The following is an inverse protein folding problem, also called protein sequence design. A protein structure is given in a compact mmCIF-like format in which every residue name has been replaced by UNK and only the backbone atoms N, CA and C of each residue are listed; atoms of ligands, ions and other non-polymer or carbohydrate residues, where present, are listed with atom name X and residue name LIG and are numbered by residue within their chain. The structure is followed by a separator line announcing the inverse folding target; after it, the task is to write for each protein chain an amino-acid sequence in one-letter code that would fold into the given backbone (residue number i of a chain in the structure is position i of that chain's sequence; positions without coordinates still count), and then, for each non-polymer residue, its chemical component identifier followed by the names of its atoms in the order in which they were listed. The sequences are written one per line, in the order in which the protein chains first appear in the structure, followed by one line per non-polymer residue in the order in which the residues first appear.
data_IF_786960402700
#
_entry.id   IF_786960402700
#
_cell.length_a   1.000
_cell.length_b   1.000
_cell.length_c   1.000
_cell.angle_alpha   90.00
_cell.angle_beta   90.00
_cell.angle_gamma   90.00
#
_symmetry.space_group_name_H-M   'P 1'
#
loop_
_entity.id
_entity.type
_entity.pdbx_description
1 polymer ?
#
# COMPACT_ATOMS: atom_id res chain seq x y z
N UNK A 1 -55.85 36.55 11.04
CA UNK A 1 -54.45 35.52 12.01
C UNK A 1 -54.10 33.92 12.34
N UNK A 2 -54.98 33.42 12.14
CA UNK A 2 -54.68 31.79 12.63
C UNK A 2 -54.41 31.31 11.11
N UNK A 3 -54.86 31.53 9.63
CA UNK A 3 -54.31 30.26 8.48
C UNK A 3 -52.84 30.99 8.42
N UNK A 4 -52.28 32.18 8.46
CA UNK A 4 -50.73 32.28 7.96
C UNK A 4 -49.91 31.48 9.49
N UNK A 5 -50.30 31.36 11.10
CA UNK A 5 -49.46 30.50 11.26
C UNK A 5 -49.43 28.91 11.17
N UNK A 6 -51.03 28.61 10.77
CA UNK A 6 -51.04 27.31 10.14
C UNK A 6 -49.99 26.68 8.87
N UNK A 7 -49.69 27.61 8.04
CA UNK A 7 -48.64 27.51 6.61
C UNK A 7 -47.68 27.99 7.19
N UNK A 8 -47.05 28.35 8.36
CA UNK A 8 -45.87 28.82 9.48
C UNK A 8 -45.06 27.17 9.97
N UNK A 9 -46.34 26.65 10.72
CA UNK A 9 -46.27 25.47 11.48
C UNK A 9 -45.64 24.50 10.42
N UNK A 10 -46.69 24.00 9.05
CA UNK A 10 -46.56 23.31 7.89
C UNK A 10 -45.15 23.39 7.75
N UNK A 11 -44.36 24.71 7.50
CA UNK A 11 -43.04 24.76 7.02
C UNK A 11 -41.75 24.22 7.73
N UNK A 12 -42.45 24.67 8.68
CA UNK A 12 -41.49 24.23 10.28
C UNK A 12 -41.16 22.60 10.32
N UNK A 13 -42.37 21.91 10.06
CA UNK A 13 -42.59 20.57 10.43
C UNK A 13 -41.88 19.93 9.04
N UNK A 14 -41.93 20.26 7.97
CA UNK A 14 -40.99 20.06 6.61
C UNK A 14 -39.89 20.06 6.78
N UNK A 15 -39.02 21.27 7.18
CA UNK A 15 -37.94 21.02 7.37
C UNK A 15 -37.14 20.66 8.59
N UNK A 16 -37.93 20.16 9.40
CA UNK A 16 -37.71 18.94 10.91
C UNK A 16 -37.43 17.57 10.67
N UNK A 17 -38.58 17.58 9.86
CA UNK A 17 -38.44 16.41 9.19
C UNK A 17 -37.53 16.08 8.19
N UNK A 18 -37.38 16.62 7.67
CA UNK A 18 -36.23 16.81 6.16
C UNK A 18 -34.97 16.63 7.10
N UNK A 19 -34.58 17.82 7.65
CA UNK A 19 -33.42 17.37 8.54
C UNK A 19 -33.14 15.85 9.42
N UNK A 20 -34.28 15.47 10.00
CA UNK A 20 -34.00 14.09 10.83
C UNK A 20 -33.56 12.82 9.66
N UNK A 21 -34.18 13.11 8.41
CA UNK A 21 -34.16 11.75 7.67
C UNK A 21 -32.76 11.78 6.63
N UNK A 22 -32.38 13.38 6.92
CA UNK A 22 -30.97 13.80 5.61
C UNK A 22 -29.61 13.35 6.67
N UNK A 23 -29.96 13.06 7.81
CA UNK A 23 -28.28 12.47 8.71
C UNK A 23 -28.42 11.19 8.71
N UNK A 24 -29.90 10.33 8.75
CA UNK A 24 -29.77 8.81 8.60
C UNK A 24 -29.46 7.97 6.89
N UNK A 25 -29.65 9.35 6.04
CA UNK A 25 -29.52 8.69 4.76
C UNK A 25 -27.28 9.15 4.26
N UNK A 26 -27.32 9.54 4.82
CA UNK A 26 -26.14 10.12 4.63
C UNK A 26 -24.97 8.78 5.90
N UNK A 27 -25.60 8.76 6.80
CA UNK A 27 -24.96 7.42 7.61
C UNK A 27 -25.27 5.95 6.70
N UNK A 28 -26.20 5.72 6.36
CA UNK A 28 -26.67 4.31 5.71
C UNK A 28 -25.65 4.38 4.52
N UNK A 29 -25.46 5.58 3.48
CA UNK A 29 -24.42 5.25 2.70
C UNK A 29 -23.47 5.22 3.01
N UNK A 30 -22.59 5.58 3.74
CA UNK A 30 -21.30 6.10 4.08
C UNK A 30 -20.87 4.45 4.66
N UNK A 31 -21.80 3.75 5.55
CA UNK A 31 -21.74 2.54 5.89
C UNK A 31 -21.95 1.39 4.93
N UNK A 32 -22.73 1.58 4.03
CA UNK A 32 -22.62 0.91 2.83
C UNK A 32 -21.49 1.20 1.91
N UNK A 33 -21.09 1.83 1.84
CA UNK A 33 -19.21 2.25 1.09
C UNK A 33 -18.49 2.04 1.66
N UNK A 34 -18.44 1.91 2.84
CA UNK A 34 -17.46 1.09 3.87
C UNK A 34 -17.40 -0.28 3.91
N UNK A 35 -18.81 -0.88 3.83
CA UNK A 35 -18.82 -2.41 4.14
C UNK A 35 -18.46 -2.61 1.90
N UNK A 36 -18.86 -2.03 1.69
CA UNK A 36 -18.73 -2.42 0.26
C UNK A 36 -17.31 -2.57 -0.31
N UNK A 37 -16.59 -1.06 0.12
CA UNK A 37 -15.03 -1.17 -0.53
C UNK A 37 -14.19 -2.29 0.78
N UNK A 38 -14.54 -2.42 2.22
CA UNK A 38 -13.89 -3.21 2.56
C UNK A 38 -14.01 -5.15 2.17
N UNK A 39 -14.88 -5.36 1.78
CA UNK A 39 -14.84 -6.65 0.65
C UNK A 39 -14.39 -6.27 -0.88
N UNK A 40 -14.02 -5.97 -1.48
CA UNK A 40 -13.50 -5.60 -2.64
C UNK A 40 -11.95 -4.95 -2.26
N UNK A 41 -11.78 -4.57 -1.41
CA UNK A 41 -10.11 -4.51 -0.92
C UNK A 41 -9.58 -5.40 -0.41
N UNK A 42 -10.44 -6.40 0.36
CA UNK A 42 -9.94 -7.70 0.75
C UNK A 42 -9.87 -8.87 -0.14
N UNK A 43 -10.88 -8.97 -0.99
CA UNK A 43 -10.69 -9.83 -2.53
C UNK A 43 -9.36 -9.40 -3.80
N UNK A 44 -9.23 -8.54 -3.54
CA UNK A 44 -7.98 -7.65 -3.74
C UNK A 44 -7.06 -8.71 -3.07
N UNK A 45 -6.71 -8.09 -2.04
CA UNK A 45 -5.50 -8.93 -1.89
C UNK A 45 -5.27 -10.50 -1.79
N UNK A 46 -6.84 -11.12 -1.33
CA UNK A 46 -6.69 -12.34 -1.00
C UNK A 46 -6.90 -13.44 -2.12
N UNK A 47 -7.12 -12.92 -3.11
CA UNK A 47 -7.92 -13.80 -4.59
C UNK A 47 -6.32 -14.54 -5.26
N UNK A 48 -6.75 -15.73 -5.27
CA UNK A 48 -5.55 -16.07 -5.77
C UNK A 48 -5.33 -16.34 -7.40
N UNK A 49 -6.73 -15.79 -8.10
CA UNK A 49 -6.39 -16.22 -9.56
C UNK A 49 -5.85 -14.29 -10.09
N UNK A 50 -5.10 -14.27 -10.80
CA UNK A 50 -4.48 -13.07 -10.88
C UNK A 50 -5.30 -12.39 -11.92
N UNK A 51 -6.24 -12.46 -12.59
CA UNK A 51 -7.03 -11.95 -13.34
C UNK A 51 -8.55 -11.16 -12.27
N UNK A 52 -8.86 -12.22 -11.81
CA UNK A 52 -10.01 -11.76 -10.66
C UNK A 52 -9.44 -10.64 -9.47
N UNK A 53 -8.20 -10.84 -9.08
CA UNK A 53 -7.65 -10.00 -8.10
C UNK A 53 -6.90 -8.83 -8.74
N UNK A 54 -6.55 -8.65 -9.96
CA UNK A 54 -7.01 -7.29 -10.49
C UNK A 54 -7.86 -6.28 -10.97
N UNK A 55 -8.55 -6.76 -11.29
CA UNK A 55 -10.42 -6.47 -11.45
C UNK A 55 -10.96 -5.75 -10.20
N UNK A 56 -10.92 -6.85 -8.89
CA UNK A 56 -11.13 -6.47 -7.51
C UNK A 56 -10.37 -5.30 -7.42
N UNK A 57 -9.12 -5.23 -7.19
CA UNK A 57 -8.40 -3.56 -7.33
C UNK A 57 -8.87 -3.03 -7.51
N UNK A 58 -8.80 -2.94 -9.39
CA UNK A 58 -9.34 -1.68 -10.28
C UNK A 58 -10.46 -1.57 -9.74
N UNK A 59 -11.77 -2.02 -8.86
CA UNK A 59 -13.36 -1.54 -8.42
C UNK A 59 -12.74 -0.41 -6.84
N UNK A 60 -12.19 -1.56 -5.85
CA UNK A 60 -11.33 -1.08 -4.87
C UNK A 60 -10.80 0.46 -4.57
N UNK A 61 -9.49 0.52 -6.32
CA UNK A 61 -9.33 1.75 -6.37
C UNK A 61 -10.37 2.81 -7.07
N UNK A 62 -11.26 2.62 -7.64
CA UNK A 62 -12.22 3.08 -8.12
C UNK A 62 -13.25 3.95 -6.81
N UNK A 63 -13.57 3.13 -6.27
CA UNK A 63 -13.95 3.65 -4.46
C UNK A 63 -13.44 4.26 -3.70
N UNK A 64 -11.82 3.75 -3.60
CA UNK A 64 -11.28 4.82 -3.18
C UNK A 64 -10.26 4.57 -2.94
N UNK A 65 -9.25 5.49 -4.26
CA UNK A 65 -7.70 5.56 -4.37
C UNK A 65 -6.63 5.91 -3.40
N UNK A 66 -7.25 6.51 -2.21
CA UNK A 66 -6.32 6.49 -1.35
C UNK A 66 -6.00 5.71 -0.73
N UNK A 67 -6.79 4.71 -0.50
CA UNK A 67 -6.27 3.45 0.57
C UNK A 67 -5.01 2.84 -0.13
N UNK A 68 -4.23 2.14 0.33
CA UNK A 68 -2.68 1.29 -0.25
C UNK A 68 -3.15 0.00 -0.17
N UNK A 69 -3.98 -0.50 0.50
CA UNK A 69 -3.64 -1.75 0.30
C UNK A 69 -4.52 -2.57 -1.03
N UNK A 70 -5.88 -1.83 -1.88
CA UNK A 70 -5.86 -2.45 -3.23
C UNK A 70 -4.95 -2.36 -4.67
N UNK A 71 -3.55 -0.61 -3.90
CA UNK A 71 -2.26 -0.33 -4.66
C UNK A 71 -1.64 -2.04 -4.45
N UNK A 72 -1.50 -2.38 -3.48
CA UNK A 72 -0.42 -3.08 -3.10
C UNK A 72 -0.91 -4.69 -3.99
N UNK A 73 -1.79 -5.35 -3.71
CA UNK A 73 -2.90 -6.15 -4.33
C UNK A 73 -2.65 -6.13 -5.53
N UNK A 74 -2.72 -4.99 -6.52
CA UNK A 74 -3.14 -4.58 -8.00
C UNK A 74 -0.90 -4.88 -8.62
N UNK A 75 -0.51 -4.82 -7.61
CA UNK A 75 1.40 -4.76 -8.06
C UNK A 75 1.20 -6.05 -7.86
N UNK A 76 0.80 -6.89 -6.73
CA UNK A 76 0.70 -8.14 -6.93
C UNK A 76 0.21 -9.37 -8.13
N UNK A 77 -0.78 -8.81 -8.75
CA UNK A 77 -1.42 -9.22 -9.33
C UNK A 77 -1.32 -9.03 -10.77
N UNK A 78 -0.49 -7.94 -10.90
CA UNK A 78 0.52 -7.57 -12.23
C UNK A 78 1.84 -8.25 -12.25
N UNK A 79 2.37 -8.40 -11.64
CA UNK A 79 3.79 -9.40 -11.05
C UNK A 79 2.95 -10.09 -11.76
N UNK A 80 2.24 -11.51 -11.33
CA UNK A 80 1.77 -12.85 -11.57
C UNK A 80 1.54 -12.82 -12.78
N UNK A 81 0.92 -11.49 -13.29
CA UNK A 81 0.47 -11.73 -14.67
C UNK A 81 1.59 -11.25 -15.97
N UNK A 82 2.76 -11.76 -15.29
CA UNK A 82 3.88 -10.72 -16.32
C UNK A 82 3.81 -9.11 -16.77
N UNK A 83 2.88 -8.69 -16.31
CA UNK A 83 2.49 -7.29 -16.59
C UNK A 83 3.43 -5.97 -15.76
N UNK A 84 4.65 -6.22 -15.84
CA UNK A 84 5.80 -5.70 -15.80
C UNK A 84 5.41 -4.03 -15.20
N UNK A 85 6.01 -3.26 -16.37
CA UNK A 85 5.70 -2.19 -16.63
C UNK A 85 4.01 -1.14 -15.93
N UNK A 86 3.16 -2.04 -15.70
CA UNK A 86 1.89 -1.53 -15.10
C UNK A 86 1.98 -1.95 -13.61
N UNK A 87 2.47 -2.97 -13.11
CA UNK A 87 2.79 -3.46 -11.72
C UNK A 87 4.16 -2.24 -11.40
N UNK A 88 4.95 -1.26 -11.90
CA UNK A 88 5.73 -0.35 -11.45
C UNK A 88 5.11 0.83 -11.25
N UNK A 89 4.13 1.12 -12.88
CA UNK A 89 3.51 2.37 -12.32
C UNK A 89 2.20 2.07 -10.93
N UNK A 90 1.83 0.88 -10.68
CA UNK A 90 1.40 0.63 -9.41
C UNK A 90 1.76 0.84 -8.09
N UNK A 91 3.26 0.29 -8.38
CA UNK A 91 4.04 0.37 -6.92
C UNK A 91 4.41 2.01 -6.87
N UNK A 92 4.67 2.60 -7.51
CA UNK A 92 4.88 3.92 -7.61
C UNK A 92 3.53 4.80 -7.15
N UNK A 93 1.97 4.41 -7.30
CA UNK A 93 1.02 4.84 -6.19
C UNK A 93 0.79 4.38 -5.46
N UNK A 94 1.24 3.21 -4.79
CA UNK A 94 1.12 2.48 -3.47
C UNK A 94 2.07 3.15 -2.58
N UNK A 95 3.13 3.66 -3.14
CA UNK A 95 4.70 4.06 -2.38
C UNK A 95 4.12 5.79 -2.23
N UNK A 96 3.27 6.35 -3.47
CA UNK A 96 3.01 7.92 -3.08
C UNK A 96 1.87 7.82 -2.08
N UNK A 97 0.83 6.77 -2.10
CA UNK A 97 -0.45 6.91 -1.21
C UNK A 97 0.11 7.17 0.22
N UNK A 98 1.01 5.74 0.19
CA UNK A 98 1.59 4.83 1.46
C UNK A 98 2.42 5.82 2.35
N UNK A 99 3.07 6.89 1.72
CA UNK A 99 3.98 7.89 2.27
C UNK A 99 3.08 8.97 2.45
N UNK A 100 2.09 9.16 2.03
CA UNK A 100 0.85 10.28 2.61
C UNK A 100 0.23 9.79 4.08
N UNK A 101 0.08 8.69 3.89
CA UNK A 101 0.09 7.81 5.27
C UNK A 101 1.73 7.47 6.19
N UNK A 102 2.02 8.16 6.84
CA UNK A 102 3.39 7.95 7.64
C UNK A 102 3.20 7.00 8.40
N UNK A 103 2.48 6.06 8.98
CA UNK A 103 2.46 4.56 9.08
C UNK A 103 3.24 3.48 7.82
N UNK A 104 2.89 3.55 6.53
CA UNK A 104 3.52 2.69 5.90
C UNK A 104 4.73 2.66 5.21
N UNK A 105 5.15 3.24 5.60
CA UNK A 105 6.77 3.65 5.38
C UNK A 105 7.44 1.87 5.16
N UNK A 106 7.02 1.22 6.06
CA UNK A 106 8.01 -0.05 6.57
C UNK A 106 7.05 -1.14 5.76
N UNK A 107 5.77 -0.82 5.40
CA UNK A 107 5.33 -1.94 4.53
C UNK A 107 5.71 -1.89 3.15
N UNK A 108 6.05 -0.69 2.53
CA UNK A 108 6.68 0.10 1.28
C UNK A 108 8.18 -0.54 1.36
N UNK A 109 8.79 -0.35 2.09
CA UNK A 109 10.27 -1.02 2.44
C UNK A 109 10.29 -2.22 2.29
N UNK A 110 9.04 -2.85 2.87
CA UNK A 110 9.45 -4.32 2.80
C UNK A 110 9.24 -4.90 1.27
N UNK A 111 7.88 -4.58 0.92
CA UNK A 111 7.61 -4.63 -0.50
C UNK A 111 8.70 -3.93 -1.72
N UNK A 112 9.39 -3.36 -1.68
CA UNK A 112 10.30 -3.00 -2.57
C UNK A 112 11.55 -4.33 -2.43
N UNK A 113 12.15 -4.56 -1.05
CA UNK A 113 12.97 -5.60 -0.92
C UNK A 113 12.63 -6.65 -1.48
N UNK A 114 11.47 -7.36 -1.18
CA UNK A 114 10.63 -8.47 -1.69
C UNK A 114 10.83 -8.11 -2.71
N UNK A 115 10.32 -7.16 -3.84
CA UNK A 115 10.26 -7.48 -5.46
C UNK A 115 11.73 -7.61 -6.11
N UNK A 116 12.54 -7.03 -5.01
CA UNK A 116 14.30 -6.99 -5.61
C UNK A 116 14.24 -8.73 -5.58
N UNK A 117 14.45 -9.00 -4.18
CA UNK A 117 14.54 -10.35 -4.18
C UNK A 117 14.51 -11.33 -4.88
N UNK A 118 13.41 -11.12 -5.35
CA UNK A 118 12.33 -11.78 -6.24
C UNK A 118 12.57 -11.83 -7.71
N UNK A 119 13.08 -10.95 -7.87
CA UNK A 119 13.54 -10.75 -9.51
C UNK A 119 15.11 -11.28 -9.66
N UNK A 120 16.11 -10.85 -8.01
CA UNK A 120 17.20 -11.35 -8.26
C UNK A 120 16.93 -12.98 -8.11
N UNK A 121 16.14 -13.72 -7.51
CA UNK A 121 16.35 -15.39 -7.45
C UNK A 121 15.87 -15.68 -9.06
N UNK A 122 15.12 -14.81 -9.55
CA UNK A 122 14.90 -15.21 -11.14
C UNK A 122 15.78 -15.23 -11.97
N UNK A 123 16.87 -13.86 -12.05
CA UNK A 123 17.81 -13.83 -13.28
C UNK A 123 19.05 -13.84 -12.18
N UNK A 124 19.83 -14.74 -13.02
CA UNK A 124 21.09 -14.96 -12.90
C UNK A 124 22.08 -14.27 -13.31
N UNK A 125 22.10 -12.76 -13.97
CA UNK A 125 22.31 -12.11 -14.69
C UNK A 125 22.14 -11.13 -13.47
N UNK A 126 21.29 -10.61 -13.00
CA UNK A 126 21.32 -9.49 -12.05
C UNK A 126 21.50 -9.95 -10.27
N UNK A 127 21.55 -10.90 -10.20
CA UNK A 127 22.27 -11.49 -9.05
C UNK A 127 23.92 -11.28 -9.45
N UNK A 128 24.53 -11.16 -10.97
CA UNK A 128 26.07 -11.03 -10.85
C UNK A 128 26.08 -9.73 -11.05
N UNK A 129 25.14 -8.94 -11.82
CA UNK A 129 24.99 -7.04 -11.95
C UNK A 129 25.37 -7.04 -10.35
N UNK A 130 24.52 -7.26 -9.65
CA UNK A 130 24.43 -6.85 -8.08
C UNK A 130 26.27 -7.42 -7.29
N UNK A 131 26.28 -8.13 -7.45
CA UNK A 131 28.34 -9.09 -7.75
C UNK A 131 28.69 -7.49 -7.97
N UNK A 132 28.66 -7.53 -8.70
CA UNK A 132 29.59 -6.51 -9.93
C UNK A 132 29.84 -5.01 -9.26
N UNK A 133 28.37 -4.27 -9.13
CA UNK A 133 28.51 -2.80 -8.21
C UNK A 133 28.93 -2.84 -7.24
N UNK A 134 28.47 -4.30 -6.09
CA UNK A 134 29.04 -4.17 -4.72
C UNK A 134 30.71 -3.60 -5.19
N UNK A 135 31.37 -4.65 -6.10
CA UNK A 135 32.90 -4.40 -6.34
C UNK A 135 33.42 -3.12 -7.25
N UNK A 136 32.70 -2.59 -7.68
CA UNK A 136 32.69 -1.44 -8.42
C UNK A 136 33.02 -0.02 -7.14
N UNK A 137 31.40 -0.29 -6.03
CA UNK A 137 31.61 0.75 -5.13
C UNK A 137 32.97 0.52 -4.32
N UNK A 138 33.07 -0.12 -3.69
CA UNK A 138 34.31 -1.10 -2.66
C UNK A 138 35.42 -0.37 -3.42
N UNK A 139 35.64 -0.50 -4.63
CA UNK A 139 36.83 -0.43 -5.42
C UNK A 139 37.36 1.08 -5.45
N UNK A 140 36.24 2.08 -5.63
CA UNK A 140 35.87 3.37 -5.16
C UNK A 140 36.03 4.36 -4.32
N UNK A 141 35.60 3.34 -3.27
CA UNK A 141 36.15 3.28 -1.27
C UNK A 141 37.55 3.56 -1.21
N UNK A 142 37.93 1.92 -1.78
CA UNK A 142 39.53 2.31 -1.82
C UNK A 142 40.53 2.72 -2.90
N UNK A 143 40.33 3.44 -3.50
CA UNK A 143 41.07 4.04 -4.17
C UNK A 143 41.29 5.66 -3.48
N UNK A 144 41.07 6.03 -2.72
CA UNK A 144 40.80 7.20 -1.40
C UNK A 144 40.53 8.36 -2.36
N UNK A 145 40.06 8.20 -4.04
CA UNK A 145 40.12 9.43 -4.36
C UNK A 145 38.44 10.26 -4.00
N UNK A 146 37.74 9.97 -2.78
CA UNK A 146 36.20 9.89 -2.66
C UNK A 146 36.80 11.20 -1.31
N UNK A 147 36.26 12.40 -1.34
CA UNK A 147 36.23 12.92 -0.19
C UNK A 147 35.40 11.96 1.26
N UNK A 148 35.63 13.28 2.26
CA UNK A 148 35.47 12.49 3.41
C UNK A 148 33.55 12.24 3.41
N UNK A 149 32.77 12.83 2.59
CA UNK A 149 31.26 13.16 2.57
C UNK A 149 30.65 11.54 1.57
N UNK A 150 31.64 12.19 0.18
CA UNK A 150 30.82 11.06 -0.78
C UNK A 150 31.60 9.66 -0.04
N UNK A 151 32.65 9.40 1.07
CA UNK A 151 33.18 8.27 1.16
C UNK A 151 32.38 7.56 1.89
N UNK A 152 31.62 8.75 2.85
CA UNK A 152 30.52 8.01 3.78
C UNK A 152 29.01 7.25 3.21
N UNK A 153 28.87 8.26 2.17
CA UNK A 153 27.68 7.87 1.47
C UNK A 153 28.02 6.47 0.93
N UNK A 154 29.54 6.55 -0.08
CA UNK A 154 29.44 5.12 -0.46
C UNK A 154 29.64 3.90 0.25
N UNK A 155 29.59 4.23 1.63
CA UNK A 155 29.82 3.48 2.62
C UNK A 155 28.52 2.92 3.05
N UNK A 156 27.42 3.60 3.05
CA UNK A 156 26.39 3.44 3.79
C UNK A 156 25.88 2.69 2.28
N UNK A 157 25.86 3.26 1.31
CA UNK A 157 25.31 2.75 -0.19
C UNK A 157 26.01 1.22 -0.07
N UNK A 158 26.88 1.04 0.13
CA UNK A 158 27.63 -0.43 -0.39
C UNK A 158 27.18 -1.12 0.74
N UNK A 159 26.88 -0.54 2.25
CA UNK A 159 26.28 -1.84 3.00
C UNK A 159 24.91 -2.48 3.07
N UNK A 160 24.37 -1.29 2.18
CA UNK A 160 22.79 -1.78 1.29
C UNK A 160 22.84 -2.80 0.35
N UNK A 161 23.74 -2.88 -0.34
CA UNK A 161 23.97 -3.86 -1.28
C UNK A 161 24.33 -4.85 -1.17
N UNK A 162 25.36 -4.86 0.01
CA UNK A 162 25.79 -6.12 0.74
C UNK A 162 24.87 -6.81 1.88
N UNK A 163 23.95 -6.22 1.99
CA UNK A 163 22.74 -6.48 3.18
C UNK A 163 21.43 -7.20 1.85
N UNK A 164 20.80 -6.94 1.16
CA UNK A 164 20.75 -7.12 -0.15
C UNK A 164 21.27 -8.10 -0.71
N UNK A 165 22.73 -8.38 -0.74
CA UNK A 165 22.99 -9.62 -1.60
C UNK A 165 22.93 -10.60 -0.34
N UNK A 166 23.15 -10.23 0.76
CA UNK A 166 22.90 -11.30 2.36
C UNK A 166 21.74 -11.58 2.43
N UNK A 167 20.70 -11.05 2.09
CA UNK A 167 19.72 -11.77 1.93
C UNK A 167 19.15 -12.68 0.96
N UNK A 168 19.72 -11.94 -0.47
CA UNK A 168 19.46 -12.89 -1.32
C UNK A 168 20.24 -14.38 -1.60
N UNK A 169 21.37 -14.42 -0.72
CA UNK A 169 21.60 -16.03 -0.38
C UNK A 169 21.20 -16.34 0.54
N UNK A 170 20.58 -16.20 0.94
CA UNK A 170 19.55 -16.20 2.59
C UNK A 170 18.42 -16.93 1.63
N UNK A 171 17.83 -16.44 0.84
CA UNK A 171 16.58 -16.39 -0.06
C UNK A 171 17.16 -17.71 -0.59
N UNK A 172 17.80 -17.66 -1.50
CA UNK A 172 18.75 -18.91 -2.58
C UNK A 172 18.66 -20.30 -1.43
N UNK A 173 19.25 -20.54 -0.45
CA UNK A 173 19.14 -21.02 0.57
C UNK A 173 17.53 -21.88 0.95
N UNK A 174 16.88 -20.94 1.66
CA UNK A 174 15.54 -20.94 2.08
C UNK A 174 14.53 -20.45 0.78
N UNK A 175 13.71 -20.36 0.49
CA UNK A 175 12.81 -20.25 -0.81
C UNK A 175 11.71 -19.18 0.18
N UNK A 176 11.56 -20.42 1.37
CA UNK A 176 9.99 -19.58 1.94
C UNK A 176 10.46 -18.52 2.38
N UNK A 177 11.48 -17.98 2.58
CA UNK A 177 11.84 -16.89 3.14
C UNK A 177 10.66 -15.41 2.59
N UNK A 178 11.16 -15.67 0.82
CA UNK A 178 10.54 -14.90 0.48
C UNK A 178 8.88 -14.96 0.60
N UNK A 179 8.03 -15.75 0.64
CA UNK A 179 6.80 -16.09 1.00
C UNK A 179 6.60 -15.21 2.66
N UNK A 180 7.40 -16.11 3.22
CA UNK A 180 7.56 -15.33 4.65
C UNK A 180 7.36 -14.04 4.93
N UNK A 181 7.94 -12.88 4.12
CA UNK A 181 8.50 -11.58 3.68
C UNK A 181 6.76 -10.82 3.62
N UNK A 182 6.24 -11.88 2.29
CA UNK A 182 5.41 -11.29 1.59
C UNK A 182 4.20 -11.29 2.96
N UNK A 183 3.98 -12.53 3.65
CA UNK A 183 2.76 -12.72 4.91
C UNK A 183 3.18 -11.65 5.74
N UNK A 184 4.20 -11.72 6.61
CA UNK A 184 4.55 -10.38 7.30
C UNK A 184 4.01 -9.10 6.75
N UNK A 185 4.36 -8.55 5.45
CA UNK A 185 3.58 -7.32 5.01
C UNK A 185 2.29 -7.31 4.86
N UNK A 186 1.97 -8.50 3.80
CA UNK A 186 0.08 -8.46 4.44
C UNK A 186 -0.28 -7.83 6.21
N UNK A 187 0.16 -8.51 7.09
CA UNK A 187 -0.22 -8.49 8.57
C UNK A 187 0.06 -6.80 9.10
N UNK A 188 1.33 -6.72 8.55
CA UNK A 188 1.51 -4.90 8.52
C UNK A 188 0.58 -4.10 7.94
N UNK A 189 -0.23 -4.66 6.95
CA UNK A 189 -1.04 -3.11 6.02
C UNK A 189 -2.17 -3.30 6.93
N UNK A 190 -3.01 -5.05 6.89
CA UNK A 190 -4.11 -5.14 7.90
C UNK A 190 -4.47 -4.32 8.98
N UNK A 191 -3.18 -4.64 9.51
CA UNK A 191 -3.29 -3.88 11.19
C UNK A 191 -3.29 -2.08 11.35
N UNK A 192 -2.42 -1.74 10.29
CA UNK A 192 -2.63 -0.48 9.98
C UNK A 192 -3.97 0.07 9.11
N UNK A 193 -4.32 -0.85 8.32
CA UNK A 193 -5.60 -0.38 8.45
C UNK A 193 -6.94 -0.46 9.08
N UNK A 194 -6.73 -1.60 10.12
CA UNK A 194 -7.89 -1.52 11.48
C UNK A 194 -7.30 -0.12 12.17
N UNK A 195 -6.16 -0.07 12.48
CA UNK A 195 -6.22 1.27 13.49
C UNK A 195 -6.39 2.55 13.07
N UNK A 196 -6.78 2.79 11.74
CA UNK A 196 -7.02 3.73 10.75
C UNK A 196 -8.67 4.04 10.85
N UNK A 197 -9.33 2.31 10.59
CA UNK A 197 -10.57 2.48 10.64
C UNK A 197 -11.17 2.79 12.01
N UNK A 198 -10.51 2.18 13.33
CA UNK A 198 -10.62 2.73 14.62
C UNK A 198 -10.85 3.70 14.98
N UNK A 199 -9.42 4.50 14.48
CA UNK A 199 -9.84 6.00 14.67
C UNK A 199 -10.26 6.62 14.32
N UNK A 200 -10.88 7.07 12.93
CA UNK A 200 -11.92 6.95 12.25
C UNK A 200 -13.48 6.49 12.96
N UNK A 201 -13.68 5.74 13.31
CA UNK A 201 -14.60 5.31 14.03
C UNK A 201 -15.12 5.96 15.35
N UNK A 202 -13.80 6.33 16.18
CA UNK A 202 -13.47 6.83 17.74
C UNK A 202 -13.97 8.68 17.28
N UNK A 203 -13.35 9.17 16.43
CA UNK A 203 -13.64 10.12 15.75
C UNK A 203 -15.44 10.78 15.37
N UNK A 204 -16.22 10.00 14.50
CA UNK A 204 -17.19 9.79 14.45
C UNK A 204 -18.47 9.77 15.44
N UNK A 205 -18.00 8.69 16.48
CA UNK A 205 -18.80 8.51 17.43
C UNK A 205 -18.57 9.55 18.45
N UNK A 206 -17.80 10.59 18.20
CA UNK A 206 -17.35 11.49 19.51
C UNK A 206 -18.70 13.00 19.15
N UNK A 207 -18.91 12.68 18.04
CA UNK A 207 -20.00 14.08 17.92
C UNK A 207 -21.06 13.74 17.85
#
# INVERSE_FOLDING_TARGET
MKRFQVWLMAIATMIIVGLSSFSWGMATAQAQTTDEFTRVAEQCLTTSNAQAALQACDRAIAINKEDAIPWYGKVKALNALGRNEQADLALQQFDFVGRYYSGMLRPIQLLQRRILLSELVASRERATELTTEINQVQGQINSGSLSTEERAQAQDYLQRLQNIKEDYDQVQSNPQLLDQLENNMIQAMIELRKGFVEANARLNAGN
#
